data_IF_476181800915
#
_entry.id   IF_476181800915
#
_cell.length_a   1.000
_cell.length_b   1.000
_cell.length_c   1.000
_cell.angle_alpha   90.00
_cell.angle_beta   90.00
_cell.angle_gamma   90.00
#
_symmetry.space_group_name_H-M   'P 1'
#
loop_
_entity.id
_entity.type
_entity.pdbx_description
1 polymer ?
#
# COMPACT_ATOMS: atom_id res chain seq x y z
N UNK A 1 2.58 -30.36 26.48
CA UNK A 1 1.76 -30.28 25.78
C UNK A 1 1.11 -32.05 25.91
N UNK A 2 0.25 -32.11 25.87
CA UNK A 2 0.02 -34.04 25.56
C UNK A 2 -0.52 -34.76 26.80
N UNK A 3 -0.66 -33.96 28.14
CA UNK A 3 -1.66 -34.91 29.38
C UNK A 3 -3.16 -35.04 29.87
N UNK A 4 -3.67 -34.35 28.52
CA UNK A 4 -5.30 -34.57 28.56
C UNK A 4 -5.75 -34.83 27.27
N UNK A 5 -6.95 -35.30 27.07
CA UNK A 5 -7.51 -35.45 25.60
C UNK A 5 -7.50 -34.65 24.35
N UNK A 6 -7.64 -33.56 24.97
CA UNK A 6 -7.42 -32.32 23.73
C UNK A 6 -5.93 -32.23 23.65
N UNK A 7 -5.33 -32.23 24.68
CA UNK A 7 -3.87 -31.64 24.40
C UNK A 7 -3.30 -32.79 23.15
N UNK A 8 -3.65 -34.75 23.52
CA UNK A 8 -2.85 -35.22 22.39
C UNK A 8 -3.69 -35.35 21.43
N UNK A 9 -5.19 -34.75 21.13
CA UNK A 9 -5.61 -34.63 19.75
C UNK A 9 -4.96 -33.28 19.24
N UNK A 10 -4.31 -31.89 19.70
CA UNK A 10 -3.62 -31.28 19.53
C UNK A 10 -2.27 -31.39 19.43
N UNK A 11 -1.10 -32.25 20.00
CA UNK A 11 -0.37 -33.11 19.44
C UNK A 11 0.26 -33.87 18.63
N UNK A 12 -0.96 -34.68 18.06
CA UNK A 12 -0.75 -35.79 17.45
C UNK A 12 -1.20 -35.48 15.97
N UNK A 13 -2.41 -34.49 15.89
CA UNK A 13 -3.00 -33.61 14.86
C UNK A 13 -4.03 -34.99 14.39
N UNK A 14 -4.80 -35.41 14.99
CA UNK A 14 -5.31 -37.04 15.00
C UNK A 14 -6.93 -36.92 16.01
N UNK A 15 -7.98 -37.45 15.66
CA UNK A 15 -8.93 -37.42 15.89
C UNK A 15 -8.58 -38.47 17.29
N UNK A 16 -9.12 -38.39 18.38
CA UNK A 16 -9.41 -38.96 19.72
C UNK A 16 -10.53 -39.59 20.31
N UNK A 17 -11.13 -40.79 19.88
CA UNK A 17 -12.36 -41.34 20.56
C UNK A 17 -12.15 -41.94 21.48
N UNK A 18 -13.12 -41.90 23.02
CA UNK A 18 -12.73 -42.21 24.42
C UNK A 18 -14.20 -42.32 24.51
N UNK A 19 -14.84 -44.06 24.32
CA UNK A 19 -16.16 -44.26 24.54
C UNK A 19 -16.88 -43.86 25.91
N UNK A 20 -16.10 -44.23 27.33
CA UNK A 20 -16.15 -43.92 28.68
C UNK A 20 -14.73 -43.54 29.06
N UNK A 21 -14.46 -42.38 29.68
CA UNK A 21 -13.93 -41.14 30.18
C UNK A 21 -13.91 -41.41 31.45
N UNK A 22 -14.91 -41.94 32.24
CA UNK A 22 -14.70 -42.36 33.58
C UNK A 22 -13.74 -42.99 34.07
N UNK A 23 -12.87 -42.52 35.22
CA UNK A 23 -11.62 -43.07 35.60
C UNK A 23 -10.38 -43.36 34.57
N UNK A 24 -10.58 -42.48 33.54
CA UNK A 24 -9.44 -42.21 32.53
C UNK A 24 -8.72 -41.50 32.78
N UNK A 25 -6.99 -41.81 33.20
CA UNK A 25 -6.12 -40.54 33.98
C UNK A 25 -5.51 -39.74 33.28
N UNK A 26 -6.34 -39.79 32.16
CA UNK A 26 -6.13 -38.70 30.57
C UNK A 26 -7.23 -37.47 31.21
N UNK A 27 -8.40 -37.71 31.74
CA UNK A 27 -9.72 -37.07 32.54
C UNK A 27 -8.95 -35.79 33.50
N UNK A 28 -8.55 -34.74 32.77
CA UNK A 28 -7.81 -33.67 33.89
C UNK A 28 -8.73 -32.74 34.82
N UNK A 29 -10.17 -32.95 34.12
CA UNK A 29 -10.99 -32.18 35.04
C UNK A 29 -12.34 -32.98 35.28
N UNK A 30 -11.90 -34.17 36.36
CA UNK A 30 -13.56 -35.35 36.89
C UNK A 30 -14.47 -34.40 37.24
N UNK A 31 -14.46 -33.49 38.16
CA UNK A 31 -15.38 -32.84 38.85
C UNK A 31 -16.19 -32.16 37.65
N UNK A 32 -15.46 -31.35 37.09
CA UNK A 32 -16.31 -30.54 35.74
C UNK A 32 -17.38 -31.96 34.65
N UNK A 33 -16.21 -33.18 34.63
CA UNK A 33 -17.44 -34.22 33.78
C UNK A 33 -18.47 -34.24 34.78
N UNK A 34 -18.07 -35.07 35.88
CA UNK A 34 -19.03 -35.43 37.12
C UNK A 34 -20.44 -34.42 36.84
N UNK A 35 -20.33 -33.15 37.02
CA UNK A 35 -21.19 -31.93 37.33
C UNK A 35 -21.96 -31.90 35.71
N UNK A 36 -21.50 -32.39 34.58
CA UNK A 36 -22.09 -32.15 33.35
C UNK A 36 -22.62 -33.60 32.91
N UNK A 37 -22.03 -34.57 33.60
CA UNK A 37 -22.42 -35.95 33.35
C UNK A 37 -21.82 -36.34 32.22
N UNK A 38 -20.49 -35.72 31.69
CA UNK A 38 -19.90 -35.93 31.20
C UNK A 38 -19.80 -37.56 30.33
N UNK A 39 -19.55 -38.43 29.98
CA UNK A 39 -19.21 -39.97 29.96
C UNK A 39 -18.23 -40.39 28.52
N UNK A 40 -18.62 -39.66 27.27
CA UNK A 40 -17.72 -40.11 26.41
C UNK A 40 -16.83 -38.94 25.70
N UNK A 41 -16.04 -38.86 24.90
CA UNK A 41 -15.33 -38.05 24.33
C UNK A 41 -14.97 -38.21 22.98
N UNK A 42 -14.82 -37.35 21.76
CA UNK A 42 -14.20 -37.35 20.76
C UNK A 42 -13.94 -35.88 20.29
N UNK A 43 -12.44 -35.63 20.23
CA UNK A 43 -11.65 -34.85 20.30
C UNK A 43 -11.53 -34.91 18.85
N UNK A 44 -11.40 -33.65 17.84
CA UNK A 44 -11.06 -33.49 16.49
C UNK A 44 -10.49 -32.10 16.60
N UNK A 45 -8.89 -32.38 15.34
CA UNK A 45 -8.39 -31.13 15.62
C UNK A 45 -8.86 -30.02 14.37
N UNK A 46 -8.82 -29.03 14.79
CA UNK A 46 -9.17 -27.79 13.56
C UNK A 46 -7.92 -26.99 13.55
N UNK A 47 -7.79 -27.74 12.24
CA UNK A 47 -6.33 -27.52 11.94
C UNK A 47 -6.12 -27.44 10.30
N UNK A 48 -5.12 -26.21 9.90
CA UNK A 48 -5.54 -25.91 8.48
C UNK A 48 -4.24 -25.69 7.88
N UNK A 49 -3.38 -26.35 6.79
CA UNK A 49 -2.22 -25.89 6.62
C UNK A 49 -0.94 -26.16 7.20
N UNK A 50 -0.90 -27.24 8.20
CA UNK A 50 0.24 -27.62 9.56
C UNK A 50 -0.23 -26.74 10.63
N UNK A 51 -0.74 -26.41 10.51
CA UNK A 51 -1.90 -24.87 11.96
C UNK A 51 -2.58 -25.25 12.76
N UNK A 52 -2.67 -25.82 13.85
CA UNK A 52 -3.66 -25.94 14.75
C UNK A 52 -4.17 -24.51 15.05
N UNK A 53 -5.43 -24.96 14.98
CA UNK A 53 -6.37 -23.59 15.76
C UNK A 53 -6.95 -23.50 17.18
N UNK A 54 -7.34 -25.34 17.15
CA UNK A 54 -8.05 -25.30 18.50
C UNK A 54 -8.24 -27.05 17.84
N UNK A 55 -8.92 -27.67 19.10
CA UNK A 55 -9.77 -29.31 19.22
C UNK A 55 -11.09 -28.94 19.30
N UNK A 56 -12.31 -29.36 18.59
CA UNK A 56 -13.30 -29.79 18.73
C UNK A 56 -13.92 -30.88 19.32
N UNK A 57 -14.18 -30.30 20.54
CA UNK A 57 -14.60 -31.61 21.37
C UNK A 57 -16.27 -32.21 21.26
N UNK A 58 -16.89 -33.35 20.86
CA UNK A 58 -17.74 -34.00 21.75
C UNK A 58 -17.78 -34.86 22.40
N UNK A 59 -19.24 -34.70 23.52
CA UNK A 59 -19.23 -35.48 24.98
C UNK A 59 -20.46 -35.74 24.66
N UNK A 60 -20.90 -37.17 25.58
CA UNK A 60 -22.59 -37.67 25.90
C UNK A 60 -22.58 -37.90 27.06
N UNK A 61 -23.57 -38.11 27.55
CA UNK A 61 -24.04 -38.27 28.98
C UNK A 61 -23.77 -39.68 29.77
N UNK A 62 -23.98 -40.76 28.49
CA UNK A 62 -23.84 -42.24 28.27
C UNK A 62 -22.39 -42.77 27.65
N UNK A 63 -21.95 -43.73 28.04
CA UNK A 63 -20.89 -44.37 27.56
C UNK A 63 -21.18 -44.93 25.41
N UNK A 64 -20.44 -44.22 24.41
CA UNK A 64 -20.61 -43.95 23.25
C UNK A 64 -19.17 -44.07 22.70
N UNK A 65 -19.44 -45.56 21.57
CA UNK A 65 -18.50 -45.60 20.61
C UNK A 65 -19.05 -45.20 19.48
N UNK A 66 -17.67 -44.40 19.26
CA UNK A 66 -18.05 -43.55 17.67
C UNK A 66 -17.99 -44.65 16.65
N UNK A 67 -18.82 -44.54 15.60
CA UNK A 67 -18.34 -45.56 14.03
C UNK A 67 -17.49 -44.61 13.10
N UNK A 68 -16.15 -45.40 12.81
CA UNK A 68 -14.92 -44.82 11.49
C UNK A 68 -15.55 -43.75 11.14
N UNK A 69 -17.18 -44.37 10.18
CA UNK A 69 -17.36 -43.09 9.48
C UNK A 69 -18.03 -41.62 9.71
N UNK A 70 -18.50 -42.16 10.96
CA UNK A 70 -19.09 -40.72 12.00
C UNK A 70 -17.57 -39.92 12.35
N UNK A 71 -16.86 -40.53 12.84
CA UNK A 71 -15.23 -39.71 13.24
C UNK A 71 -14.98 -38.80 11.88
N UNK A 72 -15.08 -39.96 10.22
CA UNK A 72 -14.97 -39.22 9.08
C UNK A 72 -15.35 -38.34 9.33
N UNK A 73 -16.58 -38.34 9.20
CA UNK A 73 -17.32 -37.51 8.80
C UNK A 73 -16.91 -35.79 9.32
N UNK A 74 -17.17 -36.07 10.70
CA UNK A 74 -17.15 -34.84 11.95
C UNK A 74 -15.75 -34.10 11.53
N UNK A 75 -14.12 -35.17 11.15
CA UNK A 75 -13.10 -34.82 11.11
C UNK A 75 -13.33 -33.73 9.90
N UNK A 76 -13.78 -33.85 8.54
CA UNK A 76 -13.84 -33.34 7.51
C UNK A 76 -14.89 -32.05 7.64
N UNK A 77 -15.81 -31.98 8.57
CA UNK A 77 -16.24 -30.94 9.04
C UNK A 77 -15.16 -29.64 10.18
N UNK A 78 -14.63 -30.07 11.10
CA UNK A 78 -13.90 -29.49 11.92
C UNK A 78 -12.58 -29.46 10.97
N UNK A 79 -12.28 -30.13 9.74
CA UNK A 79 -10.92 -29.19 8.54
C UNK A 79 -12.17 -28.04 8.08
N UNK A 80 -13.24 -28.33 7.22
CA UNK A 80 -13.49 -26.95 6.88
C UNK A 80 -13.97 -26.22 7.80
N UNK A 81 -14.10 -26.06 8.82
CA UNK A 81 -14.00 -25.13 9.78
C UNK A 81 -12.25 -24.59 10.27
N UNK A 82 -11.55 -25.02 9.98
CA UNK A 82 -10.44 -24.47 9.96
C UNK A 82 -10.20 -24.03 9.06
N UNK A 83 -10.57 -24.09 7.65
CA UNK A 83 -10.27 -23.55 6.34
C UNK A 83 -11.29 -22.33 6.42
N UNK A 84 -12.32 -21.99 6.92
CA UNK A 84 -13.24 -21.01 7.51
C UNK A 84 -12.74 -19.63 8.27
N UNK A 85 -11.78 -20.42 8.94
CA UNK A 85 -11.10 -19.53 10.18
C UNK A 85 -9.90 -18.97 9.84
N UNK A 86 -9.16 -20.05 8.98
CA UNK A 86 -8.04 -19.54 8.28
C UNK A 86 -8.30 -18.05 7.06
N UNK A 87 -9.38 -18.03 6.61
CA UNK A 87 -10.03 -17.41 5.24
C UNK A 87 -10.56 -16.24 5.88
N UNK A 88 -10.99 -16.09 6.94
CA UNK A 88 -11.27 -14.96 8.01
C UNK A 88 -10.35 -13.84 8.56
N UNK A 89 -9.31 -14.72 9.17
CA UNK A 89 -8.26 -14.20 9.62
C UNK A 89 -6.93 -13.37 8.55
N UNK A 90 -7.05 -14.06 7.10
CA UNK A 90 -5.93 -13.37 6.18
C UNK A 90 -7.25 -12.46 5.19
N UNK A 91 -8.51 -12.26 5.56
CA UNK A 91 -9.08 -11.34 4.91
C UNK A 91 -8.94 -9.94 5.71
N UNK A 92 -9.22 -10.52 7.20
CA UNK A 92 -8.76 -9.14 8.70
C UNK A 92 -7.43 -8.25 8.19
N UNK A 93 -6.37 -9.64 8.02
CA UNK A 93 -5.50 -8.80 7.44
C UNK A 93 -5.22 -7.70 6.58
N UNK A 94 -5.94 -8.58 5.68
CA UNK A 94 -5.47 -7.77 4.22
C UNK A 94 -6.57 -6.22 4.33
N UNK A 95 -7.51 -6.53 4.72
CA UNK A 95 -8.27 -5.32 5.59
C UNK A 95 -7.74 -4.25 5.98
N UNK A 96 -6.61 -5.23 7.30
CA UNK A 96 -5.91 -4.07 8.23
C UNK A 96 -4.88 -3.18 7.37
N UNK A 97 -4.42 -4.01 6.33
CA UNK A 97 -2.72 -3.58 5.41
C UNK A 97 -3.65 -2.99 4.75
N UNK A 98 -4.79 -2.72 3.88
CA UNK A 98 -5.50 -1.35 3.24
C UNK A 98 -5.86 -0.50 3.78
N UNK A 99 -6.37 -0.16 5.18
CA UNK A 99 -6.21 0.71 5.48
C UNK A 99 -5.46 1.78 6.07
N UNK A 100 -4.77 0.76 6.41
CA UNK A 100 -2.84 1.48 6.66
C UNK A 100 -2.11 2.17 5.56
N UNK A 101 -2.58 1.67 4.24
CA UNK A 101 -2.00 2.17 2.83
C UNK A 101 -2.67 3.47 2.59
N UNK A 102 -4.18 3.19 2.92
CA UNK A 102 -5.00 4.41 2.87
C UNK A 102 -4.76 5.72 3.49
N UNK A 103 -4.36 5.45 4.73
CA UNK A 103 -4.19 6.35 5.48
C UNK A 103 -2.38 7.13 5.26
N UNK A 104 -1.16 6.50 4.84
CA UNK A 104 -0.26 6.67 4.40
C UNK A 104 -0.52 7.92 2.79
N UNK A 105 -1.18 7.09 2.53
CA UNK A 105 -1.08 7.92 0.63
C UNK A 105 -2.02 9.49 1.43
N UNK A 106 -3.04 9.40 2.12
CA UNK A 106 -4.09 10.40 2.90
C UNK A 106 -3.04 11.57 3.50
N UNK A 107 -1.68 11.22 4.22
CA UNK A 107 -0.66 12.32 5.21
C UNK A 107 0.35 12.74 3.85
N UNK A 108 0.50 11.42 2.58
CA UNK A 108 1.37 12.10 1.60
C UNK A 108 0.57 12.76 0.71
N UNK A 109 -1.02 13.08 0.25
CA UNK A 109 -1.27 13.71 -0.32
C UNK A 109 -1.36 14.88 0.64
N UNK A 110 -1.53 15.14 1.80
CA UNK A 110 -1.95 16.44 2.77
C UNK A 110 -0.18 17.00 2.80
N UNK A 111 0.65 16.51 2.57
CA UNK A 111 2.20 16.56 2.78
C UNK A 111 2.59 17.43 1.18
N UNK A 112 1.89 16.85 0.06
CA UNK A 112 1.98 17.86 -1.15
C UNK A 112 1.39 18.47 -1.40
N UNK A 113 0.26 18.93 -0.79
CA UNK A 113 -1.00 20.30 -0.83
C UNK A 113 -0.45 21.00 0.16
N UNK A 114 -0.15 20.97 0.95
CA UNK A 114 0.44 22.01 1.72
C UNK A 114 1.64 22.60 1.19
N UNK A 115 2.24 22.13 0.34
CA UNK A 115 3.50 22.61 -0.84
C UNK A 115 2.99 23.30 -1.58
N UNK A 116 2.88 24.60 -1.83
CA UNK A 116 2.07 25.51 -3.03
C UNK A 116 3.22 25.15 -4.41
N UNK A 117 2.56 25.13 -4.58
CA UNK A 117 3.38 24.54 -6.30
C UNK A 117 4.43 25.44 -6.70
N UNK A 118 3.77 26.97 -6.94
CA UNK A 118 4.25 28.20 -7.03
C UNK A 118 5.31 28.51 -5.84
N UNK A 119 5.02 28.18 -4.88
CA UNK A 119 5.85 28.19 -3.79
C UNK A 119 7.27 27.25 -3.90
N UNK A 120 6.84 25.97 -4.32
CA UNK A 120 8.40 25.07 -4.82
C UNK A 120 9.03 25.58 -5.48
N UNK A 121 8.07 26.01 -6.74
CA UNK A 121 9.16 26.97 -8.18
C UNK A 121 9.77 27.76 -8.00
N UNK A 122 9.07 28.79 -7.01
CA UNK A 122 9.95 29.86 -6.32
C UNK A 122 11.45 30.01 -5.64
N UNK A 123 11.10 28.79 -4.90
CA UNK A 123 12.30 28.15 -4.17
C UNK A 123 13.20 27.65 -4.89
N UNK A 124 13.15 26.95 -6.22
CA UNK A 124 14.24 25.95 -6.91
C UNK A 124 14.35 27.13 -7.72
N UNK A 125 14.13 27.87 -8.18
CA UNK A 125 14.65 29.47 -9.04
C UNK A 125 15.88 30.14 -8.20
N UNK A 126 15.22 30.26 -6.80
CA UNK A 126 15.97 31.28 -5.74
C UNK A 126 17.15 30.17 -6.11
N UNK A 127 17.45 29.12 -5.44
CA UNK A 127 18.61 28.43 -5.27
C UNK A 127 19.31 28.16 -6.31
N UNK A 128 18.53 27.89 -7.67
CA UNK A 128 19.79 28.19 -8.80
C UNK A 128 19.84 29.29 -9.31
N UNK A 129 19.75 30.72 -8.87
CA UNK A 129 20.29 32.12 -8.72
C UNK A 129 21.96 31.91 -8.01
N UNK A 130 21.43 31.38 -7.08
CA UNK A 130 22.52 31.34 -5.52
C UNK A 130 23.56 30.53 -6.67
N UNK A 131 23.55 29.75 -7.64
CA UNK A 131 24.71 28.34 -7.58
C UNK A 131 25.08 29.32 -9.65
N UNK A 132 24.48 29.77 -9.91
CA UNK A 132 25.03 30.29 -11.43
C UNK A 132 24.48 32.19 -11.04
N UNK A 133 25.38 33.17 -10.18
CA UNK A 133 24.95 34.12 -10.57
C UNK A 133 24.69 34.95 -11.15
N UNK A 134 23.52 35.84 -11.62
CA UNK A 134 23.39 36.68 -12.35
C UNK A 134 22.53 35.94 -13.42
N UNK A 135 22.05 34.52 -13.31
CA UNK A 135 20.85 34.03 -14.00
C UNK A 135 19.61 34.37 -13.99
N UNK A 136 18.99 34.28 -15.03
CA UNK A 136 17.51 34.64 -15.47
C UNK A 136 16.85 33.31 -15.07
N UNK A 137 15.96 33.01 -14.84
CA UNK A 137 14.99 31.63 -14.58
C UNK A 137 13.53 31.75 -14.54
N UNK A 138 13.03 30.93 -15.72
CA UNK A 138 11.58 30.79 -15.37
C UNK A 138 11.48 29.13 -15.04
N UNK A 139 10.27 28.74 -14.44
CA UNK A 139 9.73 27.52 -14.21
C UNK A 139 8.20 27.43 -15.09
N UNK A 140 8.05 26.38 -16.28
CA UNK A 140 7.35 25.86 -16.30
C UNK A 140 6.64 24.70 -16.42
N UNK A 141 5.35 24.58 -15.88
CA UNK A 141 4.62 23.33 -15.16
C UNK A 141 3.76 22.54 -16.02
N UNK A 142 3.60 21.38 -16.39
CA UNK A 142 2.39 20.46 -17.12
C UNK A 142 1.45 21.28 -16.49
N UNK A 143 0.70 21.42 -17.22
CA UNK A 143 -1.38 21.53 -16.96
C UNK A 143 -2.33 20.01 -17.42
N UNK A 144 -2.01 19.41 -15.78
CA UNK A 144 -3.36 18.16 -15.80
C UNK A 144 -1.93 16.94 -16.46
N UNK A 145 -3.03 16.18 -17.23
CA UNK A 145 -2.37 15.08 -18.04
C UNK A 145 -2.31 15.59 -19.62
N UNK A 146 -3.07 16.81 -19.93
CA UNK A 146 -2.70 17.56 -21.35
C UNK A 146 -1.30 17.57 -21.89
N UNK A 147 -1.35 18.01 -22.95
CA UNK A 147 -0.13 18.72 -23.91
C UNK A 147 0.54 20.02 -23.93
N UNK A 148 0.24 20.29 -22.60
CA UNK A 148 0.38 21.78 -22.20
C UNK A 148 0.84 22.47 -20.76
N UNK A 149 2.05 23.57 -21.16
CA UNK A 149 2.83 23.74 -20.30
C UNK A 149 2.77 25.38 -19.35
N UNK A 150 2.79 25.45 -18.43
CA UNK A 150 2.04 26.74 -17.60
C UNK A 150 3.47 27.56 -17.21
N UNK A 151 3.46 29.08 -17.10
CA UNK A 151 4.38 29.49 -16.37
C UNK A 151 3.88 29.73 -14.90
N UNK A 152 4.78 29.02 -13.93
CA UNK A 152 4.54 28.70 -12.49
C UNK A 152 5.21 29.62 -11.58
N UNK A 153 6.69 29.95 -12.12
CA UNK A 153 7.79 30.96 -11.49
C UNK A 153 8.76 31.58 -12.48
N UNK A 154 8.77 32.99 -11.90
CA UNK A 154 10.04 33.95 -12.88
C UNK A 154 11.03 34.27 -12.09
N UNK A 155 12.16 34.32 -12.24
CA UNK A 155 13.15 35.67 -11.66
C UNK A 155 14.32 35.93 -12.47
N UNK A 156 14.95 37.03 -12.24
CA UNK A 156 15.84 37.73 -12.84
C UNK A 156 15.07 38.67 -14.31
N UNK A 157 13.76 38.24 -14.44
CA UNK A 157 13.07 38.73 -15.86
C UNK A 157 11.62 39.31 -15.94
N UNK A 158 11.92 40.62 -16.86
CA UNK A 158 10.17 41.31 -16.31
C UNK A 158 9.69 40.52 -17.37
N UNK A 159 8.90 40.78 -16.86
CA UNK A 159 7.35 39.70 -17.51
C UNK A 159 6.90 41.21 -18.30
N UNK A 160 6.63 40.30 -19.84
CA UNK A 160 6.40 41.34 -21.05
C UNK A 160 5.35 41.77 -21.11
N UNK A 161 5.23 43.57 -21.26
CA UNK A 161 4.15 43.97 -21.30
C UNK A 161 2.70 43.25 -22.41
N UNK A 162 1.83 43.12 -21.96
CA UNK A 162 1.17 42.85 -23.15
C UNK A 162 0.18 41.12 -22.82
N UNK A 163 -0.28 40.66 -24.07
CA UNK A 163 -0.75 39.15 -24.12
C UNK A 163 0.49 38.32 -24.38
N UNK A 164 1.15 38.33 -23.15
CA UNK A 164 2.28 36.71 -22.48
C UNK A 164 1.50 35.79 -22.74
N UNK A 165 1.81 34.73 -23.85
CA UNK A 165 1.00 33.35 -23.59
C UNK A 165 2.11 33.07 -22.25
N UNK A 166 1.11 32.48 -21.35
CA UNK A 166 1.42 31.85 -20.26
C UNK A 166 1.57 30.32 -20.15
N UNK A 167 0.65 29.74 -21.41
CA UNK A 167 0.52 28.72 -21.83
C UNK A 167 0.87 28.26 -23.18
N UNK A 168 1.57 27.23 -23.49
CA UNK A 168 2.39 26.31 -24.70
C UNK A 168 2.30 24.67 -24.57
N UNK A 169 1.92 24.42 -25.99
CA UNK A 169 1.53 22.80 -26.20
C UNK A 169 2.95 22.34 -25.74
N UNK A 170 3.37 21.41 -25.31
CA UNK A 170 4.29 20.49 -25.29
C UNK A 170 5.03 20.27 -27.23
N UNK A 171 6.12 20.49 -27.44
CA UNK A 171 7.34 20.68 -28.60
C UNK A 171 6.87 22.14 -29.21
N UNK A 172 6.31 23.09 -28.38
CA UNK A 172 6.10 24.73 -29.10
C UNK A 172 7.25 25.51 -28.30
N UNK A 173 7.92 26.13 -28.68
CA UNK A 173 9.07 27.09 -28.58
C UNK A 173 10.00 25.96 -27.24
N UNK A 174 11.32 26.57 -27.01
CA UNK A 174 12.32 26.09 -26.17
C UNK A 174 11.97 24.75 -25.11
N UNK A 175 11.09 25.78 -23.89
CA UNK A 175 10.39 24.90 -22.73
C UNK A 175 9.57 24.39 -23.47
N UNK A 176 8.89 24.01 -24.72
CA UNK A 176 7.73 22.99 -24.95
C UNK A 176 8.25 21.86 -25.48
N UNK A 177 9.82 22.05 -26.48
CA UNK A 177 10.37 21.02 -27.13
C UNK A 177 11.35 20.52 -26.01
N UNK A 178 11.70 21.09 -25.01
CA UNK A 178 12.63 19.95 -23.32
C UNK A 178 11.28 19.37 -22.67
N UNK A 179 10.24 19.81 -22.75
CA UNK A 179 8.96 19.21 -21.60
C UNK A 179 8.84 17.81 -22.58
N UNK A 180 8.40 17.87 -24.54
CA UNK A 180 8.52 17.14 -25.12
C UNK A 180 9.49 15.80 -25.09
N UNK A 181 10.48 16.39 -25.03
CA UNK A 181 11.43 15.16 -25.56
C UNK A 181 11.83 14.67 -24.26
N UNK A 182 11.95 15.23 -23.20
CA UNK A 182 12.27 15.36 -21.88
C UNK A 182 14.06 15.19 -21.67
N UNK A 183 14.58 15.77 -22.88
CA UNK A 183 16.01 15.70 -22.76
C UNK A 183 16.23 17.75 -22.36
N UNK A 184 17.24 18.11 -22.27
CA UNK A 184 17.98 19.15 -21.85
C UNK A 184 17.91 20.18 -23.69
N UNK A 185 17.45 21.01 -23.57
CA UNK A 185 17.55 21.79 -24.50
C UNK A 185 18.34 23.24 -24.75
N UNK A 186 20.10 23.17 -25.51
CA UNK A 186 20.09 24.19 -25.13
C UNK A 186 20.31 25.04 -26.24
N UNK A 187 20.24 26.42 -26.32
CA UNK A 187 19.88 27.61 -27.61
C UNK A 187 21.66 28.45 -27.44
N UNK A 188 22.42 28.79 -27.92
CA UNK A 188 23.68 29.42 -27.70
C UNK A 188 23.49 30.81 -27.92
N UNK A 189 21.89 30.91 -28.68
CA UNK A 189 21.76 32.35 -29.01
C UNK A 189 20.16 32.05 -28.79
N UNK A 190 19.41 32.63 -27.75
CA UNK A 190 17.88 32.46 -27.97
C UNK A 190 17.10 33.97 -28.88
N UNK A 191 18.09 34.88 -29.28
CA UNK A 191 17.77 35.50 -30.27
C UNK A 191 17.82 35.80 -31.79
N UNK A 192 18.65 34.37 -32.11
CA UNK A 192 18.48 33.84 -33.35
C UNK A 192 18.12 32.43 -33.55
N UNK A 193 17.87 31.94 -32.51
CA UNK A 193 17.24 30.61 -32.98
C UNK A 193 15.30 30.61 -32.73
N UNK A 194 15.22 29.84 -34.36
CA UNK A 194 13.78 30.16 -34.54
C UNK A 194 12.75 29.27 -33.71
N UNK A 195 13.21 28.31 -32.97
CA UNK A 195 12.35 27.46 -31.76
C UNK A 195 12.27 28.57 -30.54
N UNK A 196 12.68 29.34 -30.51
CA UNK A 196 12.14 30.22 -29.38
C UNK A 196 11.22 31.68 -29.58
N UNK A 197 9.68 31.30 -29.29
CA UNK A 197 8.82 31.65 -29.39
C UNK A 197 8.71 33.70 -29.88
N UNK A 198 9.54 33.96 -28.65
CA UNK A 198 9.57 35.55 -28.45
C UNK A 198 10.98 35.97 -28.66
N UNK A 199 11.38 36.05 -30.05
CA UNK A 199 12.58 36.64 -29.77
C UNK A 199 13.31 38.25 -29.62
N UNK A 200 12.04 38.79 -29.89
CA UNK A 200 11.73 40.53 -29.95
C UNK A 200 11.84 40.83 -28.66
N UNK A 201 11.00 39.81 -27.48
CA UNK A 201 11.42 40.10 -26.17
C UNK A 201 12.78 39.58 -25.98
N UNK A 202 13.21 38.43 -26.05
CA UNK A 202 14.69 38.41 -25.57
C UNK A 202 15.52 38.97 -26.20
N UNK A 203 15.58 39.75 -27.08
CA UNK A 203 16.26 41.33 -27.51
C UNK A 203 16.35 42.81 -26.68
N UNK A 204 15.03 42.81 -26.33
CA UNK A 204 14.42 43.48 -25.24
C UNK A 204 15.09 43.46 -23.97
N UNK A 205 14.71 42.20 -23.75
CA UNK A 205 15.46 41.91 -22.30
C UNK A 205 17.17 41.55 -22.25
N UNK A 206 17.67 41.93 -23.67
CA UNK A 206 19.56 41.69 -23.74
C UNK A 206 20.00 40.13 -22.68
N UNK A 207 18.71 39.05 -23.34
CA UNK A 207 19.26 37.99 -23.46
C UNK A 207 20.26 37.50 -24.16
N UNK A 208 21.50 37.82 -24.47
CA UNK A 208 22.18 38.06 -25.31
C UNK A 208 23.18 37.27 -24.89
N UNK A 209 24.23 36.51 -25.72
CA UNK A 209 25.61 35.96 -25.31
C UNK A 209 26.39 36.57 -24.43
N UNK A 210 26.84 36.00 -23.20
CA UNK A 210 27.81 36.41 -22.29
C UNK A 210 29.15 36.45 -23.39
N UNK A 211 29.74 37.56 -23.28
CA UNK A 211 31.60 37.32 -24.03
C UNK A 211 31.91 35.99 -23.55
N UNK A 212 32.27 35.41 -24.49
CA UNK A 212 32.74 33.77 -24.32
C UNK A 212 34.54 33.88 -23.53
#
# INVERSE_FOLDING_TARGET
MGESFSGQVAATGQPLAVPDCRGDPRLRYPQHAATYGLVSYLGLPVQCKGRLFGVLAFNTTAPRAYRDDEVVFLFAFARQAALAIENARMHEATVHRAQQLGTLTELTRLLTTVLDPERVAQEILAAAQVLVPGAAGRFWAQVGEGDAIRLVASVGLREPEGRFQRLFSLGEGLAGIAAATRQPVISPDVTSDSRFINQDWARAERLVPGPG
#
